data_IF_639538702936
#
_entry.id   IF_639538702936
#
_cell.length_a   1.000
_cell.length_b   1.000
_cell.length_c   1.000
_cell.angle_alpha   90.00
_cell.angle_beta   90.00
_cell.angle_gamma   90.00
#
_symmetry.space_group_name_H-M   'P 1'
#
loop_
_entity.id
_entity.type
_entity.pdbx_description
1 polymer ?
#
# COMPACT_ATOMS: atom_id res chain seq x y z
N UNK A 1 31.56 -74.47 3.15
CA UNK A 1 30.27 -73.56 3.51
C UNK A 1 30.93 -71.87 3.69
N UNK A 2 30.49 -70.72 2.96
CA UNK A 2 31.09 -69.76 3.15
C UNK A 2 29.96 -68.83 3.87
N UNK A 3 30.07 -67.90 4.45
CA UNK A 3 29.09 -67.30 5.07
C UNK A 3 29.62 -65.38 3.99
N UNK A 4 28.18 -65.30 3.59
CA UNK A 4 27.86 -63.70 2.35
C UNK A 4 27.32 -62.99 3.92
N UNK A 5 28.20 -61.85 4.27
CA UNK A 5 27.76 -61.02 5.31
C UNK A 5 27.04 -59.87 4.20
N UNK A 6 26.30 -59.46 4.41
CA UNK A 6 25.56 -58.04 3.96
C UNK A 6 26.17 -57.56 4.72
N UNK A 7 26.89 -56.53 3.89
CA UNK A 7 26.39 -54.94 4.42
C UNK A 7 25.40 -54.11 3.97
N UNK A 8 24.12 -53.73 5.10
CA UNK A 8 23.69 -52.75 4.81
C UNK A 8 24.06 -51.31 5.15
N UNK A 9 24.20 -50.69 3.36
CA UNK A 9 24.20 -49.13 3.88
C UNK A 9 23.05 -48.31 4.40
N UNK A 10 23.48 -47.71 5.53
CA UNK A 10 22.40 -47.03 5.65
C UNK A 10 22.60 -45.54 5.14
N UNK A 11 21.87 -45.01 4.22
CA UNK A 11 21.47 -43.96 3.53
C UNK A 11 20.97 -42.89 4.64
N UNK A 12 22.08 -42.17 4.75
CA UNK A 12 21.78 -40.85 5.72
C UNK A 12 21.06 -39.76 4.69
N UNK A 13 19.61 -39.82 4.68
CA UNK A 13 18.84 -38.48 4.88
C UNK A 13 19.50 -37.11 5.25
N UNK A 14 20.38 -36.60 4.78
CA UNK A 14 20.63 -35.37 5.61
C UNK A 14 19.75 -34.41 5.16
N UNK A 15 18.67 -33.59 6.13
CA UNK A 15 17.80 -33.09 6.02
C UNK A 15 18.35 -31.75 5.79
N UNK A 16 17.89 -31.14 4.34
CA UNK A 16 18.04 -29.61 3.88
C UNK A 16 17.80 -29.01 5.47
N UNK A 17 18.33 -28.41 5.58
CA UNK A 17 18.27 -27.51 6.87
C UNK A 17 18.12 -26.34 6.38
N UNK A 18 17.30 -25.34 6.67
CA UNK A 18 16.83 -23.96 6.31
C UNK A 18 18.17 -23.43 5.75
N UNK A 19 18.79 -23.16 4.47
CA UNK A 19 19.51 -22.37 4.39
C UNK A 19 19.63 -20.83 4.40
N UNK A 20 18.39 -20.57 5.06
CA UNK A 20 18.47 -18.98 5.44
C UNK A 20 18.81 -19.04 6.72
N UNK A 21 19.05 -20.26 7.73
CA UNK A 21 19.69 -20.20 9.16
C UNK A 21 20.83 -19.40 9.65
N UNK A 22 21.37 -18.81 8.60
CA UNK A 22 22.71 -18.21 8.65
C UNK A 22 22.87 -16.95 8.31
N UNK A 23 21.66 -16.35 7.64
CA UNK A 23 21.73 -15.14 7.02
C UNK A 23 20.98 -13.66 8.06
N UNK A 24 21.78 -13.04 8.90
CA UNK A 24 21.12 -11.91 9.66
C UNK A 24 20.93 -10.76 8.40
N UNK A 25 19.41 -10.38 9.40
CA UNK A 25 18.42 -9.62 8.38
C UNK A 25 19.60 -8.26 8.67
N UNK A 26 19.51 -7.50 7.12
CA UNK A 26 19.96 -5.78 7.84
C UNK A 26 18.96 -5.42 8.54
N UNK A 27 20.09 -4.40 9.46
CA UNK A 27 18.89 -3.38 10.37
C UNK A 27 18.26 -2.78 9.66
N UNK A 28 17.42 -2.47 9.55
CA UNK A 28 16.23 -1.02 9.38
C UNK A 28 16.48 0.08 9.64
N UNK A 29 16.65 1.12 8.97
CA UNK A 29 16.43 2.47 9.26
C UNK A 29 15.57 2.77 10.66
N UNK A 30 16.29 3.64 11.35
CA UNK A 30 14.88 4.00 12.42
C UNK A 30 15.08 5.27 12.67
N UNK A 31 13.89 6.20 13.39
CA UNK A 31 13.95 7.06 13.89
C UNK A 31 15.72 7.71 14.14
N UNK A 32 16.11 8.70 13.86
CA UNK A 32 17.55 9.41 13.65
C UNK A 32 17.41 10.80 14.71
N UNK A 33 16.29 11.33 14.49
CA UNK A 33 16.40 12.82 15.01
C UNK A 33 14.63 13.76 14.67
N UNK A 34 14.51 14.83 14.98
CA UNK A 34 13.46 15.78 14.59
C UNK A 34 13.68 16.61 13.47
N UNK A 35 12.61 16.94 12.70
CA UNK A 35 12.82 17.82 11.64
C UNK A 35 11.31 18.83 11.66
N UNK A 36 11.75 20.00 11.13
CA UNK A 36 10.64 20.59 11.14
C UNK A 36 10.34 21.18 9.50
N UNK A 37 10.27 20.14 8.72
CA UNK A 37 10.22 20.74 7.36
C UNK A 37 8.96 21.32 6.42
N UNK A 38 8.06 20.84 7.22
CA UNK A 38 6.89 21.72 7.05
C UNK A 38 6.14 21.62 8.10
N UNK A 39 4.85 22.98 7.69
CA UNK A 39 3.45 22.34 8.85
C UNK A 39 2.20 22.57 7.85
N UNK A 40 1.19 21.43 8.22
CA UNK A 40 -0.10 21.50 8.01
C UNK A 40 -0.77 22.42 7.72
N UNK A 41 -1.97 22.87 7.17
CA UNK A 41 -2.82 23.72 7.02
C UNK A 41 -4.34 22.79 6.63
N UNK A 42 -5.24 23.06 7.51
CA UNK A 42 -6.94 22.29 7.07
C UNK A 42 -6.92 22.65 6.00
N UNK A 43 -7.60 22.41 5.00
CA UNK A 43 -8.07 23.40 3.54
C UNK A 43 -9.93 22.55 3.49
N UNK A 44 -10.05 21.30 3.99
CA UNK A 44 -11.26 21.00 4.23
C UNK A 44 -11.95 20.29 5.10
N UNK A 45 -13.40 20.05 5.32
CA UNK A 45 -13.45 19.62 6.65
C UNK A 45 -15.24 19.32 6.87
N UNK A 46 -15.60 18.28 7.49
CA UNK A 46 -16.64 17.51 7.51
C UNK A 46 -17.01 16.77 6.32
N UNK A 47 -15.99 15.85 6.17
CA UNK A 47 -16.12 14.96 5.20
C UNK A 47 -16.63 13.64 5.67
N UNK A 48 -16.82 12.47 5.18
CA UNK A 48 -17.29 11.43 6.11
C UNK A 48 -15.94 10.34 5.21
N UNK A 49 -15.28 9.87 6.75
CA UNK A 49 -14.00 9.42 6.69
C UNK A 49 -13.23 9.14 5.20
N UNK A 50 -12.87 10.66 5.02
CA UNK A 50 -11.97 10.43 3.35
C UNK A 50 -10.70 9.36 4.26
N UNK A 51 -10.42 8.53 2.98
CA UNK A 51 -9.17 7.66 2.57
C UNK A 51 -8.60 7.80 1.86
N UNK A 52 -8.82 8.85 0.91
CA UNK A 52 -7.91 8.49 0.04
C UNK A 52 -8.03 10.66 -0.61
N UNK A 53 -7.12 11.21 -1.23
CA UNK A 53 -6.87 12.36 -1.43
C UNK A 53 -5.58 12.80 -2.61
N UNK A 54 -5.87 13.55 -3.61
CA UNK A 54 -5.19 13.78 -4.56
C UNK A 54 -5.57 14.55 -5.69
N UNK A 55 -4.72 15.29 -6.94
CA UNK A 55 -5.29 15.85 -7.95
C UNK A 55 -5.57 14.52 -9.15
N UNK A 56 -6.57 14.71 -9.97
CA UNK A 56 -6.90 13.82 -10.87
C UNK A 56 -6.43 14.48 -12.33
N UNK A 57 -5.82 13.93 -13.06
CA UNK A 57 -5.07 14.68 -14.39
C UNK A 57 -6.14 15.12 -15.02
N UNK A 58 -5.96 16.20 -15.50
CA UNK A 58 -6.95 17.28 -16.68
C UNK A 58 -7.47 17.98 -15.63
N UNK A 59 -7.65 18.04 -14.59
CA UNK A 59 -8.49 18.83 -13.56
C UNK A 59 -7.60 19.59 -12.46
N UNK A 60 -6.92 20.42 -13.10
CA UNK A 60 -6.02 21.52 -12.14
C UNK A 60 -6.84 22.08 -11.02
N UNK A 61 -6.04 22.32 -9.92
CA UNK A 61 -6.81 23.32 -8.90
C UNK A 61 -7.76 22.33 -8.19
N UNK A 62 -8.30 21.34 -8.46
CA UNK A 62 -9.23 20.35 -7.49
C UNK A 62 -8.53 19.30 -6.76
N UNK A 63 -8.94 19.37 -6.18
CA UNK A 63 -8.74 17.71 -5.15
C UNK A 63 -9.62 17.00 -5.19
N UNK A 64 -9.84 15.13 -5.50
CA UNK A 64 -10.38 14.53 -5.53
C UNK A 64 -10.28 13.67 -4.51
N UNK A 65 -11.36 13.40 -3.84
CA UNK A 65 -11.35 12.50 -2.11
C UNK A 65 -12.37 11.29 -2.57
N UNK A 66 -11.63 10.12 -1.83
CA UNK A 66 -12.64 8.91 -1.53
C UNK A 66 -13.25 8.92 0.02
N UNK A 67 -14.64 8.85 0.05
CA UNK A 67 -15.19 8.82 1.17
C UNK A 67 -15.57 7.28 1.29
N UNK A 68 -14.90 7.17 2.63
CA UNK A 68 -15.05 5.32 3.02
C UNK A 68 -16.41 4.75 2.48
N UNK A 69 -17.72 5.27 2.91
CA UNK A 69 -19.13 4.74 2.60
C UNK A 69 -19.25 4.48 1.42
N UNK A 70 -18.61 5.29 0.44
CA UNK A 70 -19.06 4.72 -1.00
C UNK A 70 -19.24 5.91 -2.10
N UNK A 71 -18.01 7.65 -1.60
CA UNK A 71 -18.49 8.62 -2.44
C UNK A 71 -17.38 9.11 -2.97
N UNK A 72 -17.12 9.35 -4.04
CA UNK A 72 -16.37 10.52 -5.05
C UNK A 72 -16.63 11.65 -4.72
N UNK A 73 -15.75 12.76 -3.88
CA UNK A 73 -15.94 14.23 -3.85
C UNK A 73 -14.76 14.94 -4.74
N UNK A 74 -15.49 15.95 -5.41
CA UNK A 74 -14.43 16.85 -6.19
C UNK A 74 -14.40 17.73 -5.02
N UNK A 75 -13.49 18.96 -4.65
CA UNK A 75 -13.13 19.81 -4.21
C UNK A 75 -12.47 20.89 -4.69
N UNK A 76 -13.29 22.04 -4.93
CA UNK A 76 -12.32 23.44 -5.23
C UNK A 76 -12.71 24.70 -4.92
N UNK A 77 -11.76 25.40 -4.75
CA UNK A 77 -12.52 26.84 -4.19
C UNK A 77 -13.24 26.76 -2.90
N UNK A 78 -12.72 25.48 -2.02
CA UNK A 78 -13.78 25.10 -0.66
C UNK A 78 -15.34 24.71 -1.15
N UNK A 79 -15.93 24.58 -2.56
CA UNK A 79 -16.76 23.76 -3.03
C UNK A 79 -16.65 22.55 -3.21
N UNK A 80 -17.59 21.74 -2.73
CA UNK A 80 -17.73 20.28 -2.99
C UNK A 80 -18.72 20.20 -3.96
N UNK A 81 -18.25 18.91 -4.61
CA UNK A 81 -19.33 18.12 -5.11
C UNK A 81 -18.83 16.77 -5.22
N UNK A 82 -20.24 15.85 -5.25
CA UNK A 82 -20.26 14.58 -5.06
C UNK A 82 -20.68 14.08 -6.67
N UNK A 83 -19.31 13.25 -6.96
CA UNK A 83 -19.06 13.30 -8.45
C UNK A 83 -19.70 11.64 -8.74
N UNK A 84 -19.44 10.48 -7.91
CA UNK A 84 -20.44 9.55 -7.48
C UNK A 84 -20.82 8.87 -6.22
N UNK A 85 -21.55 8.28 -6.38
CA UNK A 85 -22.30 7.98 -5.07
C UNK A 85 -22.33 6.27 -5.48
N UNK A 86 -22.14 5.41 -5.01
CA UNK A 86 -21.90 3.87 -5.02
C UNK A 86 -22.32 3.31 -3.60
N UNK A 87 -22.81 3.93 -2.45
CA UNK A 87 -22.93 3.98 -0.67
C UNK A 87 -24.15 2.68 -0.53
N UNK A 88 -24.92 2.49 -1.87
CA UNK A 88 -26.26 0.97 -1.88
C UNK A 88 -24.91 -0.11 -1.95
N UNK A 89 -23.82 -0.28 -2.74
CA UNK A 89 -22.79 -0.95 -3.08
C UNK A 89 -21.95 -1.53 -2.46
N UNK A 90 -21.39 -0.35 -1.56
CA UNK A 90 -20.18 -0.55 -0.42
C UNK A 90 -20.57 -1.06 0.86
N UNK A 91 -20.06 -2.14 1.41
CA UNK A 91 -20.32 -2.50 2.58
C UNK A 91 -18.89 -1.57 3.79
N UNK A 92 -19.31 -0.71 4.79
CA UNK A 92 -18.44 -0.26 5.29
C UNK A 92 -17.96 -0.68 6.92
N UNK A 93 -16.83 -1.09 7.36
CA UNK A 93 -16.40 -1.53 8.37
C UNK A 93 -15.46 -0.74 8.82
N UNK A 94 -14.27 -1.50 9.62
CA UNK A 94 -13.06 -0.76 10.41
C UNK A 94 -12.31 -0.70 9.21
N UNK A 95 -12.19 -1.77 7.82
CA UNK A 95 -11.09 -1.36 7.03
C UNK A 95 -12.21 -1.57 5.69
N UNK A 96 -13.08 -2.43 5.58
CA UNK A 96 -14.34 -2.34 4.65
C UNK A 96 -14.74 -0.66 4.20
N UNK A 97 -14.57 -0.32 2.55
CA UNK A 97 -15.04 0.44 2.48
C UNK A 97 -14.92 0.88 0.68
N UNK A 98 -14.93 2.04 0.17
CA UNK A 98 -14.50 2.40 -1.15
C UNK A 98 -12.71 2.85 -1.09
N UNK A 99 -12.14 1.99 -1.11
CA UNK A 99 -10.69 2.31 -0.53
C UNK A 99 -9.53 2.66 -1.14
N UNK A 100 -9.89 2.50 -2.75
CA UNK A 100 -8.94 3.22 -3.50
C UNK A 100 -9.37 3.47 -4.91
N UNK A 101 -8.89 4.55 -5.53
CA UNK A 101 -8.95 5.12 -7.03
C UNK A 101 -7.28 5.25 -7.66
N UNK A 102 -8.33 4.43 -9.14
CA UNK A 102 -6.64 5.16 -10.11
C UNK A 102 -7.29 5.62 -11.40
N UNK A 103 -6.95 6.59 -11.55
CA UNK A 103 -6.90 7.41 -13.15
C UNK A 103 -5.98 6.74 -13.92
N UNK A 104 -6.83 6.39 -14.74
CA UNK A 104 -6.00 6.13 -16.67
C UNK A 104 -5.07 7.05 -17.07
N UNK A 105 -3.73 6.52 -16.93
CA UNK A 105 -2.61 7.89 -17.75
C UNK A 105 -3.01 8.94 -18.79
N UNK A 106 -4.16 8.21 -19.17
CA UNK A 106 -4.72 9.32 -20.46
C UNK A 106 -6.02 9.88 -19.59
N UNK A 107 -6.26 9.75 -18.68
CA UNK A 107 -7.71 10.07 -18.19
C UNK A 107 -8.68 11.43 -18.47
N UNK A 108 -6.99 12.14 -18.71
CA UNK A 108 -7.88 13.84 -19.36
C UNK A 108 -8.67 13.94 -20.84
N UNK A 109 -8.20 12.50 -21.47
CA UNK A 109 -9.25 12.46 -22.47
C UNK A 109 -9.91 11.73 -22.64
N UNK A 110 -9.67 10.36 -22.08
CA UNK A 110 -10.85 9.12 -21.78
C UNK A 110 -11.81 8.72 -20.77
N UNK A 111 -11.48 9.80 -19.83
CA UNK A 111 -12.62 9.76 -18.51
C UNK A 111 -11.85 8.19 -17.78
N UNK A 112 -11.57 7.38 -17.99
CA UNK A 112 -11.24 6.42 -17.37
C UNK A 112 -10.81 6.44 -16.21
N UNK A 113 -11.29 5.72 -15.30
CA UNK A 113 -10.79 5.42 -13.77
C UNK A 113 -11.52 4.25 -13.47
N UNK A 114 -10.82 3.93 -12.46
CA UNK A 114 -10.71 2.68 -11.48
C UNK A 114 -10.74 2.51 -10.01
N UNK A 115 -11.74 2.27 -9.57
CA UNK A 115 -12.36 1.80 -8.30
C UNK A 115 -11.93 0.47 -7.73
N UNK A 116 -11.75 0.71 -6.16
CA UNK A 116 -11.45 -0.42 -5.82
C UNK A 116 -12.13 -0.59 -4.36
N UNK A 117 -13.15 -1.56 -4.16
CA UNK A 117 -14.28 -0.89 -2.94
C UNK A 117 -15.09 -2.46 -2.27
N UNK A 118 -15.00 -2.19 -1.03
CA UNK A 118 -15.83 -3.39 -0.34
C UNK A 118 -17.15 -3.99 -0.79
N UNK A 119 -17.80 -5.24 -1.38
CA UNK A 119 -18.60 -5.08 -1.78
C UNK A 119 -19.93 -5.59 -0.19
N UNK A 120 -21.20 -5.68 -0.68
CA UNK A 120 -22.80 -6.02 0.39
C UNK A 120 -22.16 -7.10 0.67
N UNK A 121 -20.92 -8.35 0.30
CA UNK A 121 -21.05 -9.44 1.41
C UNK A 121 -19.40 -9.07 2.00
N UNK A 122 -18.64 -8.15 1.54
CA UNK A 122 -17.41 -7.64 2.40
C UNK A 122 -15.65 -8.46 0.89
N UNK A 123 -16.46 -8.78 -0.08
CA UNK A 123 -15.75 -9.34 -0.63
C UNK A 123 -15.14 -7.54 -1.69
N UNK A 124 -13.55 -7.95 -2.26
CA UNK A 124 -12.74 -6.86 -2.92
C UNK A 124 -13.96 -6.79 -4.12
N UNK A 125 -13.71 -5.49 -4.79
CA UNK A 125 -14.40 -5.37 -6.08
C UNK A 125 -13.36 -4.80 -6.91
N UNK A 126 -12.69 -4.82 -8.19
CA UNK A 126 -11.87 -3.58 -8.63
C UNK A 126 -12.86 -3.36 -10.44
N UNK A 127 -13.39 -2.47 -10.71
CA UNK A 127 -13.57 -1.87 -11.77
C UNK A 127 -13.45 -0.86 -12.42
N UNK A 128 -14.26 -1.10 -13.47
CA UNK A 128 -13.60 0.67 -14.67
C UNK A 128 -15.08 1.32 -14.74
N UNK A 129 -14.91 2.60 -14.46
CA UNK A 129 -15.94 3.71 -14.55
C UNK A 129 -15.16 5.03 -15.53
N UNK A 130 -15.84 5.54 -15.65
CA UNK A 130 -15.87 6.66 -16.94
C UNK A 130 -16.54 8.09 -16.58
N UNK A 131 -15.81 9.36 -16.29
CA UNK A 131 -15.86 10.32 -15.83
C UNK A 131 -16.50 11.36 -17.04
N UNK A 132 -17.65 11.62 -17.29
CA UNK A 132 -18.02 13.03 -17.90
C UNK A 132 -16.94 14.01 -18.20
N UNK A 133 -17.53 14.89 -19.35
CA UNK A 133 -16.73 16.25 -18.99
C UNK A 133 -16.56 17.14 -18.03
N UNK A 134 -17.74 17.26 -17.36
CA UNK A 134 -18.10 17.51 -16.26
C UNK A 134 -17.65 17.03 -14.55
N UNK A 135 -17.16 15.97 -15.13
CA UNK A 135 -16.30 14.92 -14.17
C UNK A 135 -17.31 14.27 -13.59
N UNK A 136 -18.12 14.41 -13.44
CA UNK A 136 -19.91 13.36 -13.23
C UNK A 136 -19.38 12.02 -13.38
N UNK A 137 -19.53 10.92 -12.65
CA UNK A 137 -19.58 9.56 -12.65
C UNK A 137 -20.98 9.00 -12.90
N UNK A 138 -20.84 7.89 -13.78
CA UNK A 138 -22.18 6.94 -13.86
C UNK A 138 -21.79 5.74 -12.79
N UNK A 139 -22.67 5.41 -11.85
CA UNK A 139 -22.75 4.75 -10.75
C UNK A 139 -22.92 3.39 -11.15
N UNK A 140 -22.79 2.80 -12.37
CA UNK A 140 -22.21 1.63 -12.91
C UNK A 140 -21.10 1.25 -13.61
N UNK A 141 -20.14 0.51 -13.14
CA UNK A 141 -19.09 0.34 -13.90
C UNK A 141 -19.55 -0.22 -15.38
N UNK A 142 -18.47 0.02 -15.97
CA UNK A 142 -18.45 0.03 -17.28
C UNK A 142 -18.15 -1.55 -17.42
N UNK A 143 -16.66 -2.31 -16.43
CA UNK A 143 -16.86 -3.21 -16.90
C UNK A 143 -16.30 -3.92 -15.29
N UNK A 144 -16.70 -4.80 -14.58
CA UNK A 144 -15.59 -5.60 -13.68
C UNK A 144 -14.57 -6.04 -14.00
N UNK A 145 -13.33 -6.04 -13.14
CA UNK A 145 -12.03 -6.64 -13.54
C UNK A 145 -11.71 -7.76 -12.48
N UNK A 146 -11.72 -7.12 -11.97
CA UNK A 146 -11.70 -8.14 -10.20
C UNK A 146 -13.04 -8.40 -9.28
N UNK A 147 -12.74 -9.44 -9.04
CA UNK A 147 -13.52 -10.18 -7.61
C UNK A 147 -12.45 -11.08 -7.00
N UNK A 148 -12.96 -10.64 -5.78
CA UNK A 148 -11.76 -11.46 -4.50
C UNK A 148 -12.68 -11.86 -3.59
N UNK A 149 -12.51 -13.01 -2.92
CA UNK A 149 -13.58 -13.19 -1.51
C UNK A 149 -12.57 -12.92 -0.15
N UNK A 150 -13.13 -12.23 0.68
CA UNK A 150 -12.68 -11.68 1.60
C UNK A 150 -12.87 -12.42 3.31
N UNK A 151 -11.94 -13.44 3.78
CA UNK A 151 -12.41 -13.89 4.93
C UNK A 151 -12.99 -12.90 6.19
N UNK A 152 -12.60 -12.52 6.29
CA UNK A 152 -12.42 -11.15 7.44
C UNK A 152 -12.50 -9.65 7.10
N UNK A 153 -13.24 -8.64 7.73
CA UNK A 153 -13.45 -7.84 7.57
C UNK A 153 -12.10 -6.70 7.60
N UNK A 154 -11.42 -7.25 7.70
CA UNK A 154 -9.98 -6.51 8.24
C UNK A 154 -8.92 -6.96 7.12
N UNK A 155 -7.78 -6.28 7.03
CA UNK A 155 -6.49 -6.51 5.89
C UNK A 155 -6.84 -6.79 4.74
N UNK A 156 -7.55 -5.62 4.32
CA UNK A 156 -8.32 -5.91 3.12
C UNK A 156 -7.55 -4.88 1.97
N UNK A 157 -6.21 -3.99 2.47
CA UNK A 157 -5.55 -3.29 1.68
C UNK A 157 -6.05 -2.28 1.42
N UNK A 158 -5.90 -2.41 -0.09
CA UNK A 158 -6.83 -0.62 -0.35
C UNK A 158 -5.82 0.26 -1.22
N UNK A 159 -4.92 -0.17 -1.97
CA UNK A 159 -4.26 0.77 -2.87
C UNK A 159 -4.80 0.46 -4.05
N UNK A 160 -5.07 1.10 -5.51
CA UNK A 160 -5.20 1.17 -6.67
C UNK A 160 -3.83 1.97 -7.32
N UNK A 161 -3.02 1.69 -7.99
CA UNK A 161 -1.96 3.03 -9.01
C UNK A 161 -1.83 2.06 -10.21
N UNK A 162 -1.80 2.97 -10.97
CA UNK A 162 -0.74 2.70 -12.70
C UNK A 162 0.72 2.96 -11.89
N UNK A 163 1.51 1.58 -12.50
CA UNK A 163 2.86 1.55 -12.38
C UNK A 163 3.56 1.87 -13.57
N UNK A 164 4.48 2.41 -13.77
CA UNK A 164 5.37 2.82 -14.68
C UNK A 164 5.35 2.66 -16.35
N UNK A 165 4.57 1.07 -16.06
CA UNK A 165 4.79 0.00 -17.13
C UNK A 165 3.58 0.09 -17.80
N UNK A 166 2.41 1.28 -17.34
CA UNK A 166 1.08 1.34 -17.66
C UNK A 166 -0.13 -0.18 -17.16
N UNK A 167 0.67 -1.00 -16.42
CA UNK A 167 -0.75 -1.75 -15.34
C UNK A 167 -0.87 -1.16 -14.85
N UNK A 168 -2.19 -1.55 -14.02
CA UNK A 168 -2.89 -1.22 -12.72
C UNK A 168 -2.76 -2.15 -12.02
N UNK A 169 -2.10 -1.79 -10.53
CA UNK A 169 -1.31 -2.57 -9.64
C UNK A 169 -2.77 -2.41 -8.33
N UNK A 170 -2.77 -3.65 -7.69
CA UNK A 170 -3.62 -3.63 -6.42
C UNK A 170 -2.69 -3.94 -5.32
N UNK A 171 -3.10 -3.35 -3.87
CA UNK A 171 -2.23 -4.55 -3.02
C UNK A 171 -3.31 -4.82 -2.24
N UNK A 172 -3.76 -6.22 -1.77
CA UNK A 172 -4.94 -6.61 -0.73
C UNK A 172 -3.93 -7.44 0.10
N UNK A 173 -4.16 -7.31 1.48
CA UNK A 173 -3.74 -7.75 2.44
C UNK A 173 -4.17 -8.79 2.94
N UNK A 174 -3.97 -10.10 3.22
CA UNK A 174 -3.93 -11.67 4.01
C UNK A 174 -5.30 -12.23 4.38
N UNK A 175 -6.03 -11.11 4.00
CA UNK A 175 -7.92 -11.19 4.27
C UNK A 175 -7.89 -11.59 6.01
N UNK A 176 -7.01 -11.17 6.83
CA UNK A 176 -7.32 -10.58 8.27
C UNK A 176 -6.84 -12.28 9.23
N UNK A 177 -7.34 -11.91 10.50
CA UNK A 177 -6.83 -12.66 11.31
C UNK A 177 -5.64 -12.61 12.03
N UNK A 178 -5.14 -13.12 13.13
CA UNK A 178 -4.00 -12.95 13.52
C UNK A 178 -2.70 -14.23 12.87
N UNK A 179 -1.97 -13.67 12.62
CA UNK A 179 -0.85 -14.40 12.17
C UNK A 179 -1.16 -14.94 11.41
N UNK A 180 -1.96 -14.69 9.85
CA UNK A 180 -2.57 -15.55 8.97
C UNK A 180 -2.69 -16.43 8.96
N UNK A 181 -3.90 -17.24 9.73
CA UNK A 181 -4.81 -18.16 10.13
C UNK A 181 -4.33 -19.03 8.85
N UNK A 182 -4.70 -18.80 7.74
CA UNK A 182 -4.56 -19.05 6.45
C UNK A 182 -3.62 -19.89 5.60
N UNK A 183 -2.59 -19.19 6.09
CA UNK A 183 -1.40 -18.86 5.40
C UNK A 183 -1.65 -18.50 3.86
N UNK A 184 -2.39 -17.64 3.41
CA UNK A 184 -2.61 -16.73 2.03
C UNK A 184 -1.35 -15.70 1.96
N UNK A 185 -0.65 -15.06 2.64
CA UNK A 185 0.21 -14.76 1.95
C UNK A 185 1.56 -14.81 1.54
N UNK A 186 1.67 -16.42 2.03
CA UNK A 186 2.71 -17.16 1.33
C UNK A 186 2.25 -18.42 0.32
N UNK A 187 0.77 -18.55 0.06
CA UNK A 187 -0.15 -19.19 -0.88
C UNK A 187 0.32 -18.68 -2.51
N UNK A 188 1.11 -19.33 -3.28
CA UNK A 188 1.47 -18.56 -4.68
C UNK A 188 0.15 -19.07 -5.92
N UNK A 189 -1.11 -19.64 -5.33
CA UNK A 189 -2.04 -19.70 -5.82
C UNK A 189 -3.27 -18.74 -5.02
N UNK A 190 -3.03 -17.97 -4.18
CA UNK A 190 -4.20 -17.01 -3.84
C UNK A 190 -3.90 -15.57 -4.33
N UNK A 191 -4.40 -14.89 -3.80
CA UNK A 191 -4.04 -13.31 -4.52
C UNK A 191 -4.28 -12.24 -3.20
N UNK A 192 -4.37 -13.08 -2.29
CA UNK A 192 -4.63 -12.32 -0.90
C UNK A 192 -3.28 -12.16 -0.38
N UNK A 193 -2.44 -11.19 0.46
CA UNK A 193 -1.31 -11.06 0.65
C UNK A 193 -0.39 -11.10 0.10
N UNK A 194 -0.77 -9.92 -1.38
CA UNK A 194 -0.06 -9.59 -2.48
C UNK A 194 -0.10 -8.10 -2.91
N UNK A 195 0.88 -7.72 -3.58
CA UNK A 195 0.82 -6.44 -4.51
C UNK A 195 0.44 -7.02 -6.18
N UNK A 196 -0.59 -7.18 -6.88
CA UNK A 196 -1.08 -7.90 -8.11
C UNK A 196 -0.95 -6.99 -9.47
N UNK A 197 -0.81 -7.24 -10.24
CA UNK A 197 -0.44 -6.17 -11.71
C UNK A 197 -1.65 -6.75 -12.57
N UNK A 198 -2.26 -6.23 -13.53
CA UNK A 198 -2.75 -6.41 -14.43
C UNK A 198 -2.62 -5.29 -15.48
N UNK A 199 -2.59 -6.24 -17.06
CA UNK A 199 -3.03 -5.02 -18.04
C UNK A 199 -4.44 -5.13 -18.09
N UNK A 200 -4.79 -3.66 -18.09
CA UNK A 200 -6.21 -3.71 -17.96
C UNK A 200 -6.72 -2.95 -18.96
N UNK A 201 -5.92 -2.92 -20.35
CA UNK A 201 -6.38 -2.76 -21.54
C UNK A 201 -6.93 -4.02 -22.24
N UNK A 202 -6.27 -5.24 -21.62
CA UNK A 202 -6.71 -6.35 -22.46
C UNK A 202 -8.31 -7.01 -22.32
N UNK A 203 -8.77 -7.64 -22.72
CA UNK A 203 -10.24 -8.04 -23.00
C UNK A 203 -10.57 -8.54 -22.26
N UNK A 204 -9.45 -9.66 -21.40
CA UNK A 204 -9.74 -9.89 -20.82
C UNK A 204 -8.55 -10.26 -19.33
N UNK A 205 -8.10 -9.25 -18.44
CA UNK A 205 -7.18 -8.61 -17.81
C UNK A 205 -6.73 -9.91 -16.97
N UNK A 206 -5.42 -10.06 -16.97
CA UNK A 206 -4.83 -11.18 -16.13
C UNK A 206 -4.24 -11.12 -15.09
N UNK A 207 -4.40 -11.00 -13.65
CA UNK A 207 -3.83 -10.32 -13.16
C UNK A 207 -2.78 -11.78 -12.04
N UNK A 208 -1.46 -11.07 -12.13
CA UNK A 208 -0.11 -11.11 -12.45
C UNK A 208 0.21 -11.00 -10.64
N UNK A 209 0.99 -11.96 -9.58
CA UNK A 209 1.59 -11.40 -8.32
C UNK A 209 2.69 -10.94 -8.84
N UNK A 210 2.86 -9.71 -8.20
CA UNK A 210 4.41 -9.20 -8.08
C UNK A 210 5.11 -9.11 -6.77
N UNK A 211 4.51 -9.22 -5.56
CA UNK A 211 4.71 -9.13 -4.74
C UNK A 211 4.41 -10.26 -3.69
N UNK A 212 4.60 -10.99 -2.74
CA UNK A 212 3.99 -12.00 -2.15
C UNK A 212 4.50 -11.57 -0.80
N UNK A 213 3.77 -12.20 0.30
CA UNK A 213 3.97 -12.31 2.01
C UNK A 213 3.79 -11.03 2.41
N UNK A 214 2.87 -10.32 2.30
CA UNK A 214 2.42 -9.18 2.85
C UNK A 214 1.26 -9.28 3.56
N UNK A 215 1.28 -8.80 4.87
CA UNK A 215 0.06 -8.49 5.50
C UNK A 215 -1.43 -7.66 5.32
N UNK A 216 -0.95 -6.43 5.37
CA UNK A 216 -2.17 -5.56 4.72
C UNK A 216 -1.17 -4.19 4.33
N UNK A 217 -0.79 -4.28 3.27
CA UNK A 217 -0.34 -3.37 2.42
C UNK A 217 -1.33 -2.60 2.07
N UNK A 218 -1.10 -1.61 2.92
CA UNK A 218 -2.54 0.00 2.93
C UNK A 218 -2.14 0.60 1.92
N UNK A 219 -1.01 1.44 2.02
CA UNK A 219 -0.54 1.80 0.61
C UNK A 219 0.78 1.82 0.05
N UNK A 220 0.94 2.19 -1.52
CA UNK A 220 1.86 2.07 -2.05
C UNK A 220 2.60 3.35 -2.70
N UNK A 221 3.42 3.14 -3.59
CA UNK A 221 3.92 4.79 -4.14
C UNK A 221 5.58 3.96 -4.94
N UNK A 222 4.96 4.46 -6.49
CA UNK A 222 6.02 4.24 -7.42
C UNK A 222 7.19 5.57 -7.32
N UNK A 223 8.26 4.93 -7.46
CA UNK A 223 9.07 5.69 -7.84
C UNK A 223 9.94 5.42 -9.23
N UNK A 224 9.07 6.28 -10.05
CA UNK A 224 10.03 5.97 -11.78
C UNK A 224 11.44 6.34 -11.72
N UNK A 225 11.84 7.37 -10.95
CA UNK A 225 13.14 7.45 -11.05
C UNK A 225 14.05 6.37 -10.74
N UNK A 226 13.97 5.41 -9.75
CA UNK A 226 14.59 4.48 -9.25
C UNK A 226 14.14 3.26 -10.04
N UNK A 227 12.64 3.18 -10.51
CA UNK A 227 12.34 2.02 -11.11
C UNK A 227 11.78 1.26 -9.37
N UNK A 228 11.54 1.81 -8.96
CA UNK A 228 11.22 0.75 -7.29
C UNK A 228 9.51 1.17 -7.04
N UNK A 229 8.91 0.45 -6.09
CA UNK A 229 8.05 0.22 -5.20
C UNK A 229 8.11 0.31 -3.73
N UNK A 230 7.56 1.09 -3.26
CA UNK A 230 7.74 1.64 -1.92
C UNK A 230 6.23 1.10 -1.28
N UNK A 231 6.39 0.13 -0.03
CA UNK A 231 5.10 -0.33 0.31
C UNK A 231 5.17 0.27 2.04
N UNK A 232 3.76 0.35 2.09
CA UNK A 232 3.43 0.55 3.57
C UNK A 232 2.97 -0.42 4.23
N UNK A 233 3.17 -1.72 4.73
CA UNK A 233 2.91 -2.89 5.22
C UNK A 233 2.23 -3.32 6.70
N UNK A 234 1.28 -2.85 6.98
CA UNK A 234 0.95 -2.57 8.43
C UNK A 234 1.20 -3.95 9.35
N UNK A 235 1.80 -3.56 10.63
CA UNK A 235 2.45 -4.71 11.36
C UNK A 235 1.76 -5.84 12.54
N UNK A 236 1.42 -6.91 12.63
CA UNK A 236 0.71 -7.51 13.95
C UNK A 236 0.30 -6.96 15.01
N UNK A 237 1.95 -6.79 15.57
CA UNK A 237 1.66 -6.30 17.15
C UNK A 237 2.77 -5.30 17.93
N UNK A 238 3.80 -5.62 16.96
CA UNK A 238 5.35 -5.10 17.57
C UNK A 238 5.58 -3.92 16.72
N UNK A 239 5.51 -4.01 15.32
CA UNK A 239 6.53 -3.22 14.25
C UNK A 239 5.63 -3.12 12.79
N UNK A 240 5.85 -1.64 12.84
CA UNK A 240 5.19 -1.26 11.57
C UNK A 240 6.57 -1.14 10.65
N UNK A 241 6.19 -1.49 9.17
CA UNK A 241 7.04 -1.53 8.32
C UNK A 241 7.33 -0.76 6.35
N UNK A 242 8.34 -0.43 6.28
CA UNK A 242 8.11 0.78 5.11
C UNK A 242 9.36 -0.53 4.11
N UNK A 243 8.71 -0.91 2.94
CA UNK A 243 9.40 -1.87 2.13
C UNK A 243 9.82 -1.45 0.96
N UNK A 244 11.22 -1.07 0.39
CA UNK A 244 11.40 -0.99 -0.90
C UNK A 244 11.97 -1.69 -1.87
N UNK A 245 11.36 -1.91 -3.40
CA UNK A 245 11.48 -2.95 -4.01
C UNK A 245 11.62 -3.00 -5.40
N UNK A 246 12.36 -3.02 -5.84
CA UNK A 246 12.64 -2.62 -7.59
C UNK A 246 11.37 -3.64 -8.24
N UNK A 247 11.38 -2.80 -9.00
CA UNK A 247 9.87 -3.23 -9.58
C UNK A 247 10.22 -4.44 -10.97
N UNK A 248 10.35 -5.61 -10.78
CA UNK A 248 10.74 -6.21 -11.46
C UNK A 248 10.12 -7.62 -11.98
N UNK A 249 8.97 -7.00 -12.95
CA UNK A 249 7.54 -8.26 -13.36
C UNK A 249 8.01 -9.26 -14.44
N UNK A 250 9.05 -9.27 -14.61
CA UNK A 250 9.07 -10.80 -15.59
C UNK A 250 10.22 -11.78 -14.96
N UNK A 251 10.19 -11.45 -13.67
CA UNK A 251 11.04 -11.78 -12.45
C UNK A 251 9.75 -12.85 -11.88
N UNK A 252 10.43 -13.84 -10.80
CA UNK A 252 9.36 -14.45 -9.46
C UNK A 252 8.96 -13.49 -8.43
N UNK A 253 7.50 -13.41 -8.00
CA UNK A 253 7.48 -12.52 -7.09
C UNK A 253 8.46 -12.43 -5.77
N UNK A 254 8.98 -11.32 -5.46
CA UNK A 254 9.75 -11.14 -4.30
C UNK A 254 8.95 -11.19 -3.08
N UNK A 255 9.83 -11.92 -2.11
CA UNK A 255 8.91 -12.05 -0.68
C UNK A 255 8.95 -11.03 0.55
N UNK A 256 8.07 -10.67 0.74
CA UNK A 256 8.57 -9.47 2.19
C UNK A 256 8.35 -10.12 3.37
N UNK A 257 8.14 -11.35 3.76
CA UNK A 257 8.47 -12.52 4.46
C UNK A 257 6.86 -13.06 5.61
N UNK A 258 6.30 -11.68 5.43
CA UNK A 258 4.70 -12.47 6.08
C UNK A 258 4.09 -13.49 6.00
N UNK A 259 3.83 -14.41 6.69
CA UNK A 259 3.48 -14.68 8.06
C UNK A 259 4.49 -15.29 8.88
N UNK A 260 5.90 -14.92 8.20
CA UNK A 260 7.22 -16.16 9.21
C UNK A 260 7.87 -14.83 9.96
N UNK A 261 7.94 -13.64 9.34
CA UNK A 261 8.21 -12.28 9.92
C UNK A 261 7.57 -11.37 10.02
N UNK A 262 7.54 -10.32 11.33
CA UNK A 262 7.52 -9.13 11.29
C UNK A 262 8.82 -7.73 11.35
N UNK A 263 8.54 -6.91 10.51
CA UNK A 263 9.83 -6.58 10.46
C UNK A 263 10.71 -7.51 10.03
N UNK A 264 12.25 -7.39 10.83
CA UNK A 264 13.42 -8.61 10.63
C UNK A 264 12.94 -9.50 11.69
N UNK A 265 12.17 -9.75 12.75
CA UNK A 265 12.35 -10.19 13.70
C UNK A 265 11.01 -11.61 13.28
N UNK A 266 11.90 -13.06 13.44
CA UNK A 266 10.98 -14.49 12.84
C UNK A 266 9.77 -14.63 14.38
N UNK A 267 8.80 -14.49 13.93
CA UNK A 267 7.68 -14.77 14.59
C UNK A 267 6.85 -16.09 14.83
N UNK A 268 6.72 -16.68 13.11
CA UNK A 268 5.85 -17.84 13.64
C UNK A 268 7.48 -18.65 12.54
N UNK A 269 7.12 -20.39 12.81
CA UNK A 269 7.48 -21.30 11.98
C UNK A 269 6.96 -21.41 10.60
N UNK A 270 6.74 -20.47 10.28
CA UNK A 270 6.08 -20.58 9.31
C UNK A 270 6.70 -20.58 7.62
N UNK A 271 6.78 -21.93 6.33
CA UNK A 271 7.30 -21.78 6.05
C UNK A 271 7.22 -20.70 4.33
N UNK A 272 8.74 -20.23 4.20
CA UNK A 272 7.92 -18.82 3.11
C UNK A 272 8.08 -20.04 1.36
N UNK A 273 7.30 -19.09 0.85
CA UNK A 273 7.17 -19.27 -0.51
C UNK A 273 8.69 -18.89 -1.31
N UNK A 274 9.40 -20.00 -1.97
CA UNK A 274 10.57 -20.17 -2.43
C UNK A 274 11.14 -19.49 -4.09
N UNK A 275 9.83 -19.00 -4.03
CA UNK A 275 9.90 -18.37 -5.59
C UNK A 275 10.71 -17.76 -6.06
N UNK A 276 10.62 -16.36 -4.83
CA UNK A 276 11.69 -15.04 -5.00
C UNK A 276 12.52 -14.99 -3.67
N UNK A 277 12.81 -14.23 -4.05
CA UNK A 277 14.23 -13.73 -2.79
C UNK A 277 13.38 -13.05 -1.87
N UNK A 278 13.42 -13.21 -0.59
CA UNK A 278 13.22 -12.62 0.62
C UNK A 278 13.82 -11.13 0.23
N UNK A 279 12.75 -10.16 0.93
CA UNK A 279 13.01 -8.96 0.47
C UNK A 279 12.66 -8.07 2.40
N UNK A 280 13.49 -7.68 3.35
CA UNK A 280 13.70 -7.16 4.76
C UNK A 280 13.57 -5.52 4.06
N UNK A 281 12.60 -5.26 5.39
CA UNK A 281 11.94 -3.34 5.16
C UNK A 281 13.18 -2.99 5.14
N UNK A 282 13.35 -1.60 4.99
CA UNK A 282 14.26 -0.22 4.87
C UNK A 282 13.90 0.43 6.27
N UNK A 283 12.90 0.75 6.57
CA UNK A 283 12.47 1.26 8.01
C UNK A 283 11.33 0.82 8.54
N UNK A 284 11.61 0.44 9.86
CA UNK A 284 10.57 0.61 11.10
C UNK A 284 10.41 1.00 11.80
N UNK A 285 9.10 1.00 12.49
CA UNK A 285 9.22 1.92 13.76
C UNK A 285 8.23 0.77 14.93
N UNK A 286 8.18 0.91 15.98
CA UNK A 286 7.59 0.11 17.54
C UNK A 286 6.22 0.84 17.10
N UNK A 287 5.09 0.29 18.00
CA UNK A 287 3.97 0.44 18.23
C UNK A 287 4.60 1.04 19.86
N UNK A 288 4.94 0.82 20.71
CA UNK A 288 4.86 1.50 21.72
C UNK A 288 5.74 2.61 21.88
N UNK A 289 7.03 2.94 21.69
CA UNK A 289 7.46 4.39 21.68
C UNK A 289 7.15 5.36 20.94
N UNK A 290 6.74 5.09 19.65
CA UNK A 290 5.91 6.16 18.68
C UNK A 290 4.82 6.44 19.65
N UNK A 291 4.43 5.18 20.20
CA UNK A 291 2.37 5.53 20.03
C UNK A 291 1.75 5.39 18.64
N UNK A 292 3.07 4.47 17.56
CA UNK A 292 1.79 4.09 16.51
C UNK A 292 1.30 3.31 16.76
N UNK A 293 0.40 2.32 15.41
CA UNK A 293 -0.13 1.30 15.68
C UNK A 293 -1.08 0.70 13.93
N UNK A 294 -0.48 1.86 12.95
CA UNK A 294 -0.37 1.34 11.87
C UNK A 294 -0.28 2.43 10.76
N UNK A 295 1.12 1.91 10.00
CA UNK A 295 1.60 2.61 8.84
C UNK A 295 0.61 3.17 7.95
N UNK A 296 0.39 4.56 7.59
CA UNK A 296 -0.30 4.51 6.24
C UNK A 296 0.44 4.50 5.44
N UNK A 297 1.71 4.87 5.08
CA UNK A 297 2.47 4.58 4.34
C UNK A 297 2.64 6.33 3.48
N UNK A 298 3.60 6.43 2.67
CA UNK A 298 3.47 7.87 1.71
C UNK A 298 3.90 8.09 0.36
N UNK A 299 4.73 8.74 -0.10
CA UNK A 299 5.33 8.76 -0.78
C UNK A 299 6.76 10.00 -1.29
N UNK A 300 7.42 10.07 -2.66
CA UNK A 300 8.46 10.00 -2.27
C UNK A 300 8.20 11.62 -3.22
N UNK A 301 8.36 12.87 -2.21
CA UNK A 301 8.11 14.07 -2.34
C UNK A 301 8.70 14.80 -3.81
N UNK A 302 8.18 15.54 -4.83
CA UNK A 302 8.69 15.64 -5.75
C UNK A 302 8.08 17.07 -6.63
N UNK A 303 7.22 17.40 -5.01
CA UNK A 303 6.96 19.32 -5.48
C UNK A 303 8.26 20.31 -5.52
N UNK A 304 8.12 21.37 -5.50
CA UNK A 304 8.80 22.14 -5.42
C UNK A 304 8.58 22.96 -4.49
N UNK A 305 7.73 23.55 -3.26
CA UNK A 305 7.57 24.47 -2.33
C UNK A 305 8.05 24.21 -0.70
N UNK A 306 8.90 22.59 -0.93
CA UNK A 306 9.05 22.38 0.11
C UNK A 306 10.47 21.64 0.23
N UNK A 307 11.43 22.75 0.05
CA UNK A 307 12.93 22.31 -0.65
C UNK A 307 13.35 21.55 0.47
N UNK A 308 13.10 21.44 1.84
CA UNK A 308 13.79 20.54 2.82
C UNK A 308 13.49 18.54 2.49
N UNK A 309 12.48 18.69 1.66
CA UNK A 309 11.85 17.30 1.85
C UNK A 309 11.96 16.77 0.23
N UNK A 310 12.54 17.75 -1.07
CA UNK A 310 13.53 17.42 -1.99
C UNK A 310 13.94 15.49 -2.12
N UNK A 311 13.09 14.59 -2.98
CA UNK A 311 13.33 13.61 -2.41
C UNK A 311 13.32 12.63 -1.60
N UNK A 312 12.61 12.93 -0.37
CA UNK A 312 12.89 12.33 0.85
C UNK A 312 11.05 11.24 0.64
N UNK A 313 10.95 10.28 0.93
CA UNK A 313 10.20 9.63 1.09
C UNK A 313 9.01 9.76 2.51
N UNK A 314 8.26 10.65 2.46
CA UNK A 314 7.63 10.70 3.49
C UNK A 314 6.24 10.07 3.84
N UNK A 315 6.30 9.54 4.96
CA UNK A 315 4.75 8.52 5.69
C UNK A 315 4.57 8.79 6.77
N UNK A 316 3.84 8.23 6.88
CA UNK A 316 2.99 8.50 8.13
C UNK A 316 1.99 7.01 8.97
N UNK A 317 1.63 7.55 10.24
CA UNK A 317 0.76 6.64 11.26
C UNK A 317 -0.48 6.66 11.27
N UNK A 318 -1.22 6.17 11.59
CA UNK A 318 -2.97 6.39 11.42
C UNK A 318 -3.47 6.83 12.87
N UNK A 319 -2.36 6.24 14.16
CA UNK A 319 -3.03 6.48 15.35
C UNK A 319 -2.60 7.53 15.88
N UNK A 320 -1.62 7.52 15.68
CA UNK A 320 -0.49 8.71 16.02
C UNK A 320 -0.73 9.97 15.23
N UNK A 321 -1.34 9.75 14.53
CA UNK A 321 -1.21 10.73 13.38
C UNK A 321 0.06 11.77 13.51
N UNK A 322 1.51 11.07 13.57
CA UNK A 322 2.84 11.30 13.04
C UNK A 322 3.04 11.19 11.58
N UNK A 323 3.75 12.03 11.28
CA UNK A 323 4.76 12.16 10.12
C UNK A 323 6.20 11.67 9.93
N UNK A 324 6.55 11.19 9.50
CA UNK A 324 8.37 10.88 9.06
C UNK A 324 8.56 11.16 8.15
N UNK A 325 10.27 11.82 7.62
CA UNK A 325 10.46 11.66 5.72
C UNK A 325 11.81 10.86 6.41
N UNK A 326 12.65 10.19 4.93
CA UNK A 326 13.47 9.65 5.20
C UNK A 326 14.26 9.53 3.65
N UNK A 327 15.47 9.48 3.57
CA UNK A 327 16.39 9.50 2.02
C UNK A 327 16.26 8.11 1.87
N UNK A 328 15.91 7.68 0.20
CA UNK A 328 16.01 6.51 -0.05
C UNK A 328 17.62 6.72 -0.41
N UNK A 329 18.25 5.25 0.46
CA UNK A 329 20.07 5.49 0.18
C UNK A 329 20.18 4.51 -1.56
N UNK A 330 21.72 5.24 -1.73
CA UNK A 330 22.19 4.12 -2.51
C UNK A 330 22.33 2.78 -2.29
N UNK A 331 21.80 1.76 -3.67
CA UNK A 331 21.85 0.56 -3.18
C UNK A 331 20.56 -0.48 -2.56
N UNK A 332 19.50 0.29 -2.31
CA UNK A 332 18.60 0.04 -2.09
C UNK A 332 18.35 0.03 -0.74
N UNK A 333 18.64 0.77 0.45
CA UNK A 333 18.41 1.11 1.61
C UNK A 333 17.48 2.25 1.92
N UNK A 334 17.50 2.50 3.29
CA UNK A 334 17.27 4.15 3.71
C UNK A 334 17.76 4.84 4.68
N UNK A 335 17.96 5.72 4.78
CA UNK A 335 18.88 6.34 5.58
C UNK A 335 18.32 8.02 6.40
N UNK A 336 18.64 8.46 7.12
CA UNK A 336 18.36 9.75 7.60
C UNK A 336 17.02 9.81 7.82
N UNK A 337 16.29 8.87 8.63
CA UNK A 337 14.92 8.69 9.21
C UNK A 337 14.56 9.80 10.06
N UNK A 338 13.60 10.75 10.01
CA UNK A 338 13.48 11.92 10.43
C UNK A 338 12.43 12.09 10.79
N UNK A 339 11.53 12.33 12.38
CA UNK A 339 10.15 12.44 12.88
C UNK A 339 9.87 14.14 12.71
N UNK A 340 9.14 13.99 12.00
CA UNK A 340 7.81 16.19 11.59
C UNK A 340 7.41 16.46 12.51
N UNK A 341 7.63 17.34 12.85
CA UNK A 341 6.70 18.40 13.74
C UNK A 341 5.57 18.10 13.55
N UNK A 342 4.78 18.43 12.21
CA UNK A 342 3.89 18.01 11.71
C UNK A 342 3.06 16.89 11.74
N UNK A 343 1.80 17.37 12.47
CA UNK A 343 0.57 15.98 12.52
C UNK A 343 -0.64 15.99 11.68
N UNK A 344 -0.84 14.94 11.71
CA UNK A 344 -2.42 14.70 11.48
C UNK A 344 -3.46 13.74 11.33
N UNK A 345 -4.02 13.86 12.59
CA UNK A 345 -4.76 12.73 12.95
C UNK A 345 -5.79 12.33 12.51
N UNK A 346 -5.76 10.75 12.86
CA UNK A 346 -6.06 9.81 12.19
C UNK A 346 -6.09 9.82 10.30
N UNK A 347 -4.53 10.03 10.17
CA UNK A 347 -4.05 9.96 8.66
C UNK A 347 -4.37 8.26 7.81
N UNK A 348 -5.08 8.67 7.25
CA UNK A 348 -5.43 7.84 6.43
C UNK A 348 -4.75 7.34 5.15
N UNK A 349 -4.54 8.79 4.52
CA UNK A 349 -3.65 8.71 2.85
C UNK A 349 -2.87 10.19 2.74
N UNK A 350 -1.85 10.27 1.83
CA UNK A 350 -0.73 11.00 1.48
C UNK A 350 -0.93 10.92 0.36
N UNK A 351 -1.07 12.01 -0.50
CA UNK A 351 -1.17 12.21 -1.97
C UNK A 351 -0.66 13.37 -2.20
N UNK A 352 -0.64 13.59 -3.63
CA UNK A 352 -0.48 14.96 -4.29
C UNK A 352 -1.81 15.74 -4.79
N UNK A 353 -1.03 17.29 -4.89
CA UNK A 353 -2.15 17.89 -5.71
C UNK A 353 -1.50 18.38 -7.05
N UNK A 354 -2.02 19.12 -8.10
CA UNK A 354 -2.32 18.70 -9.45
C UNK A 354 -0.25 19.53 -9.33
N UNK A 355 0.46 20.21 -8.83
CA UNK A 355 1.68 21.17 -8.39
C UNK A 355 2.50 20.27 -8.09
N UNK A 356 2.06 18.73 -7.50
CA UNK A 356 3.02 17.59 -7.18
C UNK A 356 3.15 18.35 -5.59
N UNK A 357 2.58 19.07 -4.59
CA UNK A 357 2.58 18.86 -3.32
C UNK A 357 1.51 18.62 -2.27
N UNK A 358 2.11 18.07 -1.00
CA UNK A 358 1.63 16.83 -0.32
C UNK A 358 0.48 17.83 0.22
N UNK A 359 -0.67 16.50 0.12
CA UNK A 359 -1.73 16.65 0.60
C UNK A 359 -2.00 15.44 1.19
N UNK A 360 -3.26 15.42 2.35
CA UNK A 360 -3.21 14.51 3.94
C UNK A 360 -5.09 14.32 3.89
N UNK A 361 -5.16 12.65 3.84
CA UNK A 361 -6.79 12.88 4.07
C UNK A 361 -6.50 12.06 5.42
N UNK A 362 -7.72 12.78 6.52
CA UNK A 362 -7.69 12.26 7.98
C UNK A 362 -9.23 11.47 7.97
N UNK A 363 -9.12 10.35 8.35
CA UNK A 363 -10.36 9.43 8.99
C UNK A 363 -11.50 10.53 10.07
N UNK A 364 -10.65 11.59 10.64
CA UNK A 364 -11.84 12.40 11.30
C UNK A 364 -12.70 13.37 10.27
N UNK A 365 -12.41 13.23 9.28
CA UNK A 365 -13.13 14.19 8.24
C UNK A 365 -12.70 15.17 7.39
N UNK A 366 -11.12 15.69 7.74
CA UNK A 366 -10.57 16.88 6.90
C UNK A 366 -9.54 16.34 5.87
N UNK A 367 -9.49 17.24 4.96
CA UNK A 367 -7.73 17.16 4.37
C UNK A 367 -7.34 18.42 4.56
N UNK A 368 -6.14 18.05 4.72
CA UNK A 368 -4.91 19.07 5.14
C UNK A 368 -4.18 19.39 3.80
N UNK A 369 -3.32 20.60 3.77
CA UNK A 369 -2.15 20.30 2.70
C UNK A 369 -1.26 20.89 3.05
N UNK A 370 0.50 20.67 3.16
CA UNK A 370 1.55 20.83 3.44
C UNK A 370 1.87 22.38 3.08
N UNK A 371 2.30 22.70 3.82
CA UNK A 371 2.59 24.36 3.74
C UNK A 371 3.60 24.37 4.09
N UNK A 372 4.75 25.90 3.89
CA UNK A 372 6.19 25.86 4.28
C UNK A 372 6.02 26.76 6.43
N UNK A 373 7.19 25.98 6.53
CA UNK A 373 7.09 26.13 8.03
C UNK A 373 7.07 27.76 8.79
#
# INVERSE_FOLDING_TARGET
>A
MRRLALFLTALAITGCGDELSGIEPPKPATEQGRAHSFDVERIATGLNRPLWVGAAPGDPGALWVLEQPGRVIRIENGSRTTLLDISEQVLTGAEQGLLGIAFDPDFATSGRLFLHWSDRRGDTRVAEFRARRDHTIEPRPVRQLLMVDQPEENHNGGQLAFGPDDRLYLGLGDGGGAFDPRATAQDPDNLLGKVIAADVDAKRPRWKVVLTGLRNPWRFWFDPALGEIWIADVGQDEVEEIDRVPLELDEPPKNLGWSAYEGTKRIADHDLDRAGDLVWPVATYTHGDAGGCSVTGGLVYGGARLPALARRYVYGDYCAGRLWSLRPAPGGGAEDVRREQAKVPLLAHIGTDSDGELVFASGAGDVYRAVAP
#
